data_IF_398407109660
#
_entry.id   IF_398407109660
#
_cell.length_a   1.000
_cell.length_b   1.000
_cell.length_c   1.000
_cell.angle_alpha   90.00
_cell.angle_beta   90.00
_cell.angle_gamma   90.00
#
_symmetry.space_group_name_H-M   'P 1'
#
loop_
_entity.id
_entity.type
_entity.pdbx_description
1 polymer ?
#
# COMPACT_ATOMS: atom_id res chain seq x y z
N UNK A 1 35.87 14.03 -5.56
CA UNK A 1 35.78 13.40 -4.62
C UNK A 1 34.63 12.59 -4.57
N UNK A 2 33.99 11.10 -4.96
CA UNK A 2 32.65 11.32 -5.14
C UNK A 2 31.89 10.88 -3.85
N UNK A 3 30.52 11.43 -4.27
CA UNK A 3 29.08 11.19 -3.59
C UNK A 3 29.44 9.82 -3.88
N UNK A 4 29.80 9.10 -3.29
CA UNK A 4 28.68 7.52 -3.33
C UNK A 4 27.82 7.43 -2.90
N UNK A 5 26.83 7.49 -3.49
CA UNK A 5 25.53 7.21 -3.45
C UNK A 5 25.44 5.74 -3.01
N UNK A 6 24.90 5.83 -1.68
CA UNK A 6 24.64 4.70 -0.64
C UNK A 6 24.21 3.57 -1.38
N UNK A 7 24.68 2.51 -2.32
CA UNK A 7 24.67 1.68 -2.58
C UNK A 7 24.28 0.26 -1.99
N UNK A 8 23.82 0.13 -0.80
CA UNK A 8 23.97 -0.46 0.12
C UNK A 8 22.71 -1.25 0.95
N UNK A 9 21.78 -0.69 0.01
CA UNK A 9 20.48 -1.08 0.59
C UNK A 9 19.83 -2.20 0.26
N UNK A 10 20.36 -2.76 -0.63
CA UNK A 10 19.63 -4.43 -1.18
C UNK A 10 20.23 -5.69 -1.13
N UNK A 11 21.72 -5.69 -0.35
CA UNK A 11 21.75 -7.53 0.46
C UNK A 11 21.37 -8.30 1.01
N UNK A 12 19.89 -7.91 1.44
CA UNK A 12 18.86 -8.50 2.17
C UNK A 12 17.51 -8.16 2.25
N UNK A 13 16.99 -7.59 1.02
CA UNK A 13 15.50 -7.29 0.79
C UNK A 13 14.76 -8.14 -0.53
N UNK A 14 13.86 -8.46 0.29
CA UNK A 14 12.61 -9.19 -0.86
C UNK A 14 11.53 -8.61 -1.41
N UNK A 15 11.09 -8.92 -1.96
CA UNK A 15 9.90 -7.96 -3.24
C UNK A 15 8.77 -8.71 -2.96
N UNK A 16 7.54 -8.09 -2.06
CA UNK A 16 6.21 -8.34 -1.72
C UNK A 16 5.70 -8.06 -2.54
N UNK A 17 4.75 -8.63 -3.04
CA UNK A 17 3.74 -8.53 -4.21
C UNK A 17 2.39 -8.60 -3.58
N UNK A 18 1.82 -7.34 -3.65
CA UNK A 18 0.00 -7.33 -2.83
C UNK A 18 -0.42 -7.02 -4.29
N UNK A 19 -1.85 -7.66 -4.47
CA UNK A 19 -2.82 -7.18 -5.24
C UNK A 19 -4.15 -7.14 -4.56
N UNK A 20 -4.92 -6.00 -4.51
CA UNK A 20 -5.78 -5.62 -3.56
C UNK A 20 -6.71 -6.12 -5.02
N UNK A 21 -8.09 -6.83 -4.41
CA UNK A 21 -8.67 -7.72 -5.68
C UNK A 21 -10.12 -6.55 -5.58
N UNK A 22 -10.83 -6.18 -4.31
CA UNK A 22 -11.91 -5.32 -4.41
C UNK A 22 -12.56 -5.84 -2.90
N UNK A 23 -13.18 -5.00 -2.48
CA UNK A 23 -14.30 -4.62 -1.30
C UNK A 23 -16.33 -5.29 -1.67
N UNK A 24 -16.58 -5.44 -0.49
CA UNK A 24 -17.89 -6.11 -0.79
C UNK A 24 -18.75 -5.34 0.45
N UNK A 25 -19.54 -4.93 0.28
CA UNK A 25 -20.71 -3.97 1.53
C UNK A 25 -20.15 -3.46 1.67
N UNK A 26 -19.53 -2.69 1.55
CA UNK A 26 -19.36 -1.10 2.80
C UNK A 26 -20.04 -0.37 2.93
N UNK A 27 -19.63 0.52 3.98
CA UNK A 27 -20.62 1.10 4.91
C UNK A 27 -21.17 2.37 3.82
N UNK A 28 -22.13 2.96 3.69
CA UNK A 28 -22.65 3.93 3.16
C UNK A 28 -21.87 5.50 3.76
N UNK A 29 -21.28 6.25 3.56
CA UNK A 29 -20.93 7.43 4.05
C UNK A 29 -20.98 8.25 3.40
N UNK A 30 -21.14 8.88 2.04
CA UNK A 30 -21.41 9.74 1.30
C UNK A 30 -22.94 10.15 1.18
N UNK A 31 -23.73 11.18 1.14
CA UNK A 31 -24.96 12.05 0.89
C UNK A 31 -26.32 10.93 0.36
N UNK A 32 -25.38 10.47 -0.48
CA UNK A 32 -26.18 9.71 -1.64
C UNK A 32 -26.70 7.87 -1.60
N UNK A 33 -26.08 7.44 -0.06
CA UNK A 33 -25.95 6.00 0.07
C UNK A 33 -24.96 5.30 -0.40
N UNK A 34 -23.85 5.83 -1.19
CA UNK A 34 -23.02 5.02 -1.63
C UNK A 34 -21.71 5.49 -1.49
N UNK A 35 -20.45 5.14 -1.76
CA UNK A 35 -19.05 5.60 -1.24
C UNK A 35 -18.40 5.88 -2.63
N UNK A 36 -16.96 6.60 -2.25
CA UNK A 36 -15.85 6.34 -2.99
C UNK A 36 -15.01 6.32 -2.47
N UNK A 37 -14.55 5.30 -2.01
CA UNK A 37 -13.83 3.83 -1.51
C UNK A 37 -12.54 4.22 -2.36
N UNK A 38 -11.46 4.10 -1.65
CA UNK A 38 -9.60 3.89 -2.34
C UNK A 38 -9.24 2.57 -0.69
N UNK A 39 -8.03 2.46 -1.17
CA UNK A 39 -7.22 1.54 -0.25
C UNK A 39 -5.72 2.05 -0.27
N UNK A 40 -5.45 2.67 0.70
CA UNK A 40 -4.03 2.89 1.24
C UNK A 40 -3.51 2.00 1.91
N UNK A 41 -2.14 1.76 1.67
CA UNK A 41 -1.64 0.32 1.93
C UNK A 41 -0.10 1.00 2.77
N UNK A 42 0.18 1.04 3.29
CA UNK A 42 1.44 1.51 4.16
C UNK A 42 2.47 0.31 4.75
N UNK A 43 3.80 0.55 4.25
CA UNK A 43 5.15 -0.17 4.85
C UNK A 43 5.60 0.72 6.20
N UNK A 44 5.29 -0.02 7.10
CA UNK A 44 5.87 0.80 8.40
C UNK A 44 7.01 -0.20 8.63
N UNK A 45 7.64 0.44 9.49
CA UNK A 45 9.02 0.23 10.43
C UNK A 45 8.29 -0.95 11.88
N UNK A 46 8.65 -1.78 12.38
CA UNK A 46 8.04 -2.59 13.34
C UNK A 46 7.91 -2.32 14.59
N UNK A 47 8.47 -0.69 14.53
CA UNK A 47 8.69 0.04 16.03
C UNK A 47 7.09 1.16 15.81
N UNK A 48 6.70 1.02 14.79
CA UNK A 48 4.82 1.78 13.91
C UNK A 48 5.14 3.00 13.72
N UNK A 49 6.16 3.68 13.98
CA UNK A 49 6.24 5.39 14.13
C UNK A 49 6.64 5.97 12.69
N UNK A 50 6.98 5.51 11.53
CA UNK A 50 7.87 5.52 10.56
C UNK A 50 7.57 4.79 9.35
N UNK A 51 6.81 5.48 8.35
CA UNK A 51 6.24 4.97 7.26
C UNK A 51 6.82 5.29 6.38
N UNK A 52 7.53 3.86 5.53
CA UNK A 52 8.78 3.66 4.66
C UNK A 52 8.30 3.95 3.24
N UNK A 53 7.05 3.18 2.65
CA UNK A 53 6.67 3.43 1.71
C UNK A 53 5.32 3.09 1.38
N UNK A 54 4.31 4.11 0.68
CA UNK A 54 2.85 4.54 0.61
C UNK A 54 2.36 4.22 -0.50
N UNK A 55 1.22 3.20 -0.91
CA UNK A 55 0.32 3.26 -1.95
C UNK A 55 -1.03 3.66 -1.91
N UNK A 56 -1.85 4.03 -2.69
CA UNK A 56 -3.32 4.41 -2.73
C UNK A 56 -3.76 3.43 -4.12
N UNK A 57 -4.85 3.02 -3.88
CA UNK A 57 -5.48 2.53 -5.42
C UNK A 57 -5.94 3.49 -5.60
N UNK A 58 -6.51 3.47 -7.25
CA UNK A 58 -7.46 4.22 -7.63
C UNK A 58 -8.84 4.56 -6.96
N UNK A 59 -9.56 5.30 -6.75
CA UNK A 59 -10.40 5.94 -6.26
C UNK A 59 -11.67 5.11 -7.18
N UNK A 60 -12.91 4.22 -6.56
CA UNK A 60 -13.89 3.85 -7.64
C UNK A 60 -15.35 4.81 -7.13
N UNK A 61 -15.82 5.09 -7.87
CA UNK A 61 -17.09 6.33 -7.23
C UNK A 61 -18.49 5.33 -7.15
N UNK A 62 -19.03 5.96 -6.02
CA UNK A 62 -20.35 5.73 -6.02
C UNK A 62 -20.34 3.94 -5.71
N UNK A 63 -20.07 3.14 -5.10
CA UNK A 63 -20.04 1.65 -4.96
C UNK A 63 -19.44 1.70 -3.92
N UNK A 64 -20.18 0.47 -2.89
CA UNK A 64 -20.20 -0.29 -1.81
C UNK A 64 -19.61 -1.24 -2.17
N UNK A 65 -18.98 -1.99 -3.36
CA UNK A 65 -18.39 -3.47 -3.93
C UNK A 65 -17.53 -2.79 -5.00
N UNK A 66 -16.36 -2.25 -4.53
CA UNK A 66 -15.50 -1.71 -5.31
C UNK A 66 -14.44 -3.10 -5.64
N UNK A 67 -14.46 -3.35 -7.41
CA UNK A 67 -13.23 -4.20 -7.60
C UNK A 67 -12.10 -3.30 -8.24
N UNK A 68 -11.34 -3.64 -7.77
CA UNK A 68 -9.55 -2.53 -8.31
C UNK A 68 -8.65 -3.67 -8.94
N UNK A 69 -8.58 -4.91 -8.65
CA UNK A 69 -7.66 -5.54 -9.33
C UNK A 69 -6.22 -5.36 -9.56
N UNK A 70 -5.60 -4.19 -8.46
CA UNK A 70 -4.68 -3.20 -8.18
C UNK A 70 -3.58 -4.11 -7.67
N UNK A 71 -1.90 -4.45 -8.66
CA UNK A 71 -1.02 -4.51 -7.74
C UNK A 71 -0.34 -3.44 -7.41
N UNK A 72 0.59 -3.94 -6.42
CA UNK A 72 2.13 -2.98 -5.54
C UNK A 72 2.89 -4.38 -5.49
N UNK A 73 4.15 -3.36 -5.56
CA UNK A 73 5.28 -4.50 -5.19
C UNK A 73 6.19 -3.02 -4.46
N UNK A 74 6.27 -3.75 -2.95
CA UNK A 74 6.60 -3.56 -1.87
C UNK A 74 8.13 -4.28 -1.84
N UNK A 75 9.39 -3.05 -1.69
CA UNK A 75 10.80 -4.03 -1.17
C UNK A 75 10.70 -3.53 0.43
N UNK A 76 10.77 -5.07 0.95
CA UNK A 76 10.74 -4.89 2.62
C UNK A 76 12.01 -6.07 2.74
N UNK A 77 12.57 -5.80 3.78
CA UNK A 77 13.44 -6.11 4.54
C UNK A 77 13.31 -7.24 5.97
N UNK A 78 13.26 -8.60 6.09
CA UNK A 78 13.09 -9.26 6.90
C UNK A 78 14.01 -8.43 8.29
N UNK A 79 13.06 -8.86 9.62
CA UNK A 79 13.70 -7.99 11.39
C UNK A 79 14.75 -8.69 11.05
N UNK A 80 16.20 -7.68 11.53
CA UNK A 80 17.15 -8.43 11.92
C UNK A 80 17.16 -8.91 13.36
N UNK A 81 17.44 -10.31 13.14
CA UNK A 81 16.78 -10.78 14.98
C UNK A 81 17.91 -10.34 15.50
#
# INVERSE_FOLDING_TARGET
MAWQSDTRTDENSFLLRLKIVGAYSLAKKDIFGASDPYVRVELQKVDGDVTIETFLTKTKKKTLNPIWNQEFVFRVKPQEQ
#
